data_IF_954155454644
#
_entry.id   IF_954155454644
#
_cell.length_a   1.000
_cell.length_b   1.000
_cell.length_c   1.000
_cell.angle_alpha   90.00
_cell.angle_beta   90.00
_cell.angle_gamma   90.00
#
_symmetry.space_group_name_H-M   'P 1'
#
loop_
_entity.id
_entity.type
_entity.pdbx_description
1 polymer ?
#
# COMPACT_ATOMS: atom_id res chain seq x y z
N UNK A 1 6.49 1.37 0.78
CA UNK A 1 4.51 1.48 0.57
C UNK A 1 3.76 2.25 1.43
N UNK A 2 3.31 1.76 2.69
CA UNK A 2 2.72 2.09 3.39
C UNK A 2 2.73 3.62 4.11
N UNK A 3 4.19 3.52 4.61
CA UNK A 3 4.68 5.10 4.96
C UNK A 3 5.20 6.17 3.38
N UNK A 4 5.15 5.39 2.44
CA UNK A 4 5.69 6.42 1.35
C UNK A 4 4.36 6.84 1.02
N UNK A 5 2.71 6.11 1.06
CA UNK A 5 1.51 6.79 1.22
C UNK A 5 1.44 7.88 2.15
N UNK A 6 1.58 8.03 3.26
CA UNK A 6 1.46 8.60 4.59
C UNK A 6 2.13 9.85 3.97
N UNK A 7 3.91 9.45 3.99
CA UNK A 7 4.63 11.15 3.72
C UNK A 7 4.36 11.30 2.22
N UNK A 8 3.50 11.12 1.39
CA UNK A 8 3.52 11.70 0.25
C UNK A 8 2.07 12.50 0.14
N UNK A 9 0.96 12.12 1.45
CA UNK A 9 -0.24 13.04 1.94
C UNK A 9 -1.17 12.19 1.95
N UNK A 10 -1.41 10.63 1.44
CA UNK A 10 -2.34 10.15 1.88
C UNK A 10 -3.41 10.64 3.14
N UNK A 11 -4.30 10.71 2.90
CA UNK A 11 -4.72 11.16 4.61
C UNK A 11 -5.44 9.66 5.03
N UNK A 12 -6.00 8.68 4.13
CA UNK A 12 -5.85 6.90 5.05
C UNK A 12 -5.52 5.97 4.22
N UNK A 13 -5.04 5.03 4.19
CA UNK A 13 -4.45 3.87 3.69
C UNK A 13 -5.15 2.62 4.56
N UNK A 14 -5.50 1.74 3.76
CA UNK A 14 -5.81 0.45 4.06
C UNK A 14 -5.12 -0.89 3.35
N UNK A 15 -5.38 -2.09 3.72
CA UNK A 15 -4.73 -3.24 3.22
C UNK A 15 -5.78 -4.18 3.50
N UNK A 16 -6.46 -4.31 2.19
CA UNK A 16 -7.82 -5.51 2.19
C UNK A 16 -8.77 -5.16 2.97
N UNK A 17 -9.10 -3.15 2.71
CA UNK A 17 -9.91 -2.92 3.57
C UNK A 17 -10.18 -2.49 4.94
N UNK A 18 -8.94 -3.03 5.56
CA UNK A 18 -8.65 -2.99 7.01
C UNK A 18 -8.11 -1.68 7.20
N UNK A 19 -8.11 -0.12 7.64
CA UNK A 19 -7.85 0.89 8.00
C UNK A 19 -6.07 0.94 8.89
N UNK A 20 -5.70 1.50 8.19
CA UNK A 20 -4.34 1.24 8.62
C UNK A 20 -4.31 2.92 9.75
N UNK A 21 -3.57 2.78 10.92
CA UNK A 21 -3.73 3.86 12.02
C UNK A 21 -1.92 3.89 11.87
N UNK A 22 -1.67 5.14 12.93
CA UNK A 22 -0.41 5.21 13.59
C UNK A 22 -0.03 4.25 14.38
N UNK A 23 -1.05 3.32 15.11
CA UNK A 23 -0.32 2.38 16.28
C UNK A 23 -0.33 0.84 15.61
N UNK A 24 -1.04 0.95 14.01
CA UNK A 24 -1.38 -0.53 13.79
C UNK A 24 -0.04 -1.27 13.24
N UNK A 25 0.28 -2.40 13.31
CA UNK A 25 1.38 -3.27 13.52
C UNK A 25 1.52 -4.19 12.07
N UNK A 26 2.22 -4.66 11.15
CA UNK A 26 1.98 -5.45 9.81
C UNK A 26 3.85 -5.98 9.71
N UNK A 27 2.90 -7.88 10.22
CA UNK A 27 3.44 -8.86 10.22
C UNK A 27 3.26 -9.68 9.20
N UNK A 28 4.78 -9.78 7.92
CA UNK A 28 4.34 -10.94 7.33
C UNK A 28 4.45 -12.17 8.05
N UNK A 29 3.38 -13.27 7.49
CA UNK A 29 3.57 -14.68 8.25
C UNK A 29 3.57 -15.79 7.56
N UNK A 30 4.17 -16.09 6.55
CA UNK A 30 4.43 -16.99 5.37
C UNK A 30 3.27 -16.60 4.27
N UNK A 31 2.07 -16.93 3.95
CA UNK A 31 1.67 -16.51 2.58
C UNK A 31 1.11 -15.69 2.92
N UNK A 32 0.46 -15.21 3.99
CA UNK A 32 -0.60 -13.81 4.93
C UNK A 32 0.15 -12.83 5.30
N UNK A 33 -0.57 -11.10 5.62
CA UNK A 33 0.21 -10.12 6.20
C UNK A 33 -1.15 -10.58 6.99
N UNK A 34 -0.41 -10.24 8.68
CA UNK A 34 -1.26 -10.05 9.65
C UNK A 34 -1.25 -8.25 9.88
N UNK A 35 -2.38 -7.93 10.03
CA UNK A 35 -2.56 -6.18 10.48
C UNK A 35 -3.07 -6.49 12.18
N UNK A 36 -2.87 -6.03 12.54
CA UNK A 36 -3.58 -5.63 14.15
C UNK A 36 -4.37 -6.89 14.68
N UNK A 37 -3.57 -8.23 14.50
CA UNK A 37 -4.01 -9.41 14.24
C UNK A 37 -4.76 -10.27 13.46
N UNK A 38 -5.11 -9.03 12.86
CA UNK A 38 -6.04 -9.64 11.69
C UNK A 38 -5.38 -10.44 10.76
N UNK A 39 -5.33 -11.54 9.83
CA UNK A 39 -4.80 -12.37 8.60
C UNK A 39 -5.34 -11.70 7.45
N UNK A 40 -4.58 -11.39 6.89
CA UNK A 40 -5.11 -11.25 5.33
C UNK A 40 -4.10 -12.20 4.37
N UNK A 41 -4.61 -12.61 3.46
CA UNK A 41 -4.07 -13.47 2.85
C UNK A 41 -3.78 -12.57 1.00
N UNK A 42 -3.12 -13.31 0.20
CA UNK A 42 -3.36 -12.76 -1.48
C UNK A 42 -4.54 -13.25 -2.21
N UNK A 43 -4.47 -12.28 -3.19
CA UNK A 43 -3.82 -10.77 -3.25
C UNK A 43 -4.20 -9.14 -2.86
N UNK A 44 -2.88 -8.67 -2.09
CA UNK A 44 -3.05 -7.50 -1.66
C UNK A 44 -3.30 -6.29 -2.19
N UNK A 45 -4.91 -5.78 -1.85
CA UNK A 45 -5.04 -4.86 -2.16
C UNK A 45 -4.37 -3.65 -1.18
N UNK A 46 -4.10 -2.47 -1.59
CA UNK A 46 -3.61 -1.68 -1.08
C UNK A 46 -3.91 -0.45 -1.39
N UNK A 47 -4.97 0.46 -0.74
CA UNK A 47 -6.04 1.48 -1.15
C UNK A 47 -5.35 3.30 0.18
N UNK A 48 -5.66 3.69 -0.88
CA UNK A 48 -4.98 4.99 -0.18
C UNK A 48 -5.69 6.82 -0.49
N UNK A 49 -6.38 7.24 0.15
CA UNK A 49 -7.37 8.38 -0.05
C UNK A 49 -5.99 9.37 0.03
N UNK A 50 -5.76 10.09 -1.39
CA UNK A 50 -5.34 11.46 -1.48
C UNK A 50 -5.00 12.47 -2.63
N UNK A 51 -4.34 13.23 -3.00
CA UNK A 51 -4.11 13.25 -4.33
C UNK A 51 -3.29 12.59 -5.19
N UNK A 52 -3.87 12.08 -6.41
CA UNK A 52 -3.19 10.93 -7.07
C UNK A 52 -2.47 11.59 -7.84
N UNK A 53 -2.36 12.86 -8.19
CA UNK A 53 -1.17 13.44 -9.29
C UNK A 53 0.06 13.81 -8.35
N UNK A 54 -0.05 13.49 -6.80
CA UNK A 54 1.42 13.26 -5.70
C UNK A 54 1.48 12.16 -5.14
N UNK A 55 0.33 11.09 -5.17
CA UNK A 55 0.83 9.42 -4.28
C UNK A 55 0.86 8.78 -5.71
N UNK A 56 0.79 8.96 -7.18
CA UNK A 56 1.28 8.19 -8.07
C UNK A 56 2.75 7.89 -8.16
N UNK A 57 3.11 9.73 -8.64
CA UNK A 57 4.66 9.88 -8.42
C UNK A 57 5.64 9.27 -7.69
N UNK A 58 4.86 9.64 -6.55
CA UNK A 58 5.78 9.12 -4.74
C UNK A 58 5.81 7.58 -4.98
N UNK A 59 5.05 6.78 -5.86
CA UNK A 59 5.24 5.30 -5.52
C UNK A 59 6.09 4.52 -6.42
N UNK A 60 6.50 5.73 -7.20
CA UNK A 60 7.12 5.26 -8.78
C UNK A 60 8.47 6.40 -8.86
N UNK A 61 8.88 6.48 -7.38
CA UNK A 61 10.21 6.93 -6.90
C UNK A 61 11.48 5.96 -7.57
N UNK A 62 12.53 6.60 -8.53
CA UNK A 62 13.59 5.39 -8.66
C UNK A 62 14.59 4.94 -7.52
N UNK A 63 14.39 3.82 -7.81
CA UNK A 63 14.95 3.03 -6.49
C UNK A 63 13.97 2.27 -5.32
N UNK A 64 12.63 3.07 -5.48
CA UNK A 64 11.65 3.06 -4.16
C UNK A 64 11.14 1.12 -4.21
N UNK A 65 9.54 1.28 -3.65
CA UNK A 65 9.47 0.29 -3.24
C UNK A 65 8.70 -0.46 -4.85
N UNK A 66 8.05 0.56 -5.77
CA UNK A 66 7.47 -0.57 -6.89
C UNK A 66 8.81 -0.52 -7.86
N UNK A 67 9.73 -0.46 -8.03
CA UNK A 67 11.45 -0.65 -8.50
C UNK A 67 11.49 -2.28 -7.72
N UNK A 68 11.81 -2.11 -6.17
CA UNK A 68 12.34 -3.60 -5.72
C UNK A 68 11.25 -4.52 -5.93
N UNK A 69 10.16 -4.20 -5.82
CA UNK A 69 8.53 -5.43 -6.03
C UNK A 69 9.01 -5.99 -7.76
N UNK A 70 8.84 -5.13 -8.73
CA UNK A 70 9.09 -5.20 -10.26
C UNK A 70 10.41 -5.76 -10.15
N UNK A 71 11.45 -5.99 -9.71
CA UNK A 71 12.76 -6.57 -9.34
C UNK A 71 12.31 -8.05 -8.99
N UNK A 72 11.71 -8.46 -8.12
CA UNK A 72 11.90 -9.34 -7.20
C UNK A 72 10.28 -10.09 -8.45
N UNK A 73 10.05 -9.61 -9.26
CA UNK A 73 9.27 -10.16 -10.69
C UNK A 73 7.86 -10.41 -10.02
N UNK A 74 7.22 -9.76 -8.62
CA UNK A 74 5.92 -9.34 -8.17
C UNK A 74 5.16 -8.84 -9.08
N UNK A 75 3.92 -9.43 -9.35
CA UNK A 75 2.87 -8.68 -10.41
C UNK A 75 2.28 -7.54 -9.38
N UNK A 76 1.83 -6.19 -10.56
CA UNK A 76 1.62 -5.73 -9.33
C UNK A 76 0.82 -4.56 -10.58
N UNK A 77 -0.69 -3.95 -9.95
CA UNK A 77 -1.04 -2.74 -10.82
C UNK A 77 -1.69 -1.55 -10.00
N UNK A 78 -0.89 -0.78 -10.61
CA UNK A 78 -1.90 0.85 -9.90
C UNK A 78 -2.77 1.36 -10.34
N UNK A 79 -4.10 1.46 -9.69
CA UNK A 79 -5.13 1.64 -10.05
C UNK A 79 -5.70 3.41 -9.96
N UNK A 80 -5.84 4.37 -10.91
CA UNK A 80 -6.74 5.75 -10.38
C UNK A 80 -8.29 5.88 -9.82
N UNK A 81 -8.56 5.66 -8.33
CA UNK A 81 -10.74 5.99 -8.40
C UNK A 81 -10.92 7.15 -8.41
N UNK A 82 -11.61 7.98 -8.47
CA UNK A 82 -12.14 9.15 -8.75
C UNK A 82 -14.06 8.24 -7.75
N UNK A 83 -14.19 8.62 -6.73
CA UNK A 83 -15.14 8.74 -5.65
C UNK A 83 -15.84 10.06 -6.04
N UNK A 84 -16.95 9.70 -6.99
CA UNK A 84 -18.15 10.75 -7.59
C UNK A 84 -19.57 10.16 -6.35
#
# INVERSE_FOLDING_TARGET
MINELFISGASAVSINGQRITHQSYIHCNGPVVTVDGVQHPAPFVISAIGDPAVLIPALNIAGGVVDQLTSDHISMTIEKRIFV
#
